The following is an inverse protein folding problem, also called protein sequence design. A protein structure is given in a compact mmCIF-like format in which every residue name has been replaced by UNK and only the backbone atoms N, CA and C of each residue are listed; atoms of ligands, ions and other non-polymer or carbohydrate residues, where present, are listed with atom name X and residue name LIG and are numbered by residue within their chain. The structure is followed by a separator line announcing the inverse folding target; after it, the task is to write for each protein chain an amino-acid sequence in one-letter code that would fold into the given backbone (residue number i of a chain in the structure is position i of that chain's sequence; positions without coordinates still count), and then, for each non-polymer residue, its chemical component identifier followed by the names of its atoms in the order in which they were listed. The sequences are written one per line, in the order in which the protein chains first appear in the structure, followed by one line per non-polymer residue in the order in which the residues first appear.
data_IF_716150317777
#
_entry.id   IF_716150317777
#
_cell.length_a   1.000
_cell.length_b   1.000
_cell.length_c   1.000
_cell.angle_alpha   90.00
_cell.angle_beta   90.00
_cell.angle_gamma   90.00
#
_symmetry.space_group_name_H-M   'P 1'
#
loop_
_entity.id
_entity.type
_entity.pdbx_description
1 polymer ?
#
# COMPACT_ATOMS: atom_id res chain seq x y z
N UNK A 1 -2.84 8.69 19.44
CA UNK A 1 -3.89 8.31 18.22
C UNK A 1 -4.55 9.33 18.04
N UNK A 2 -4.88 10.32 16.90
CA UNK A 2 -5.43 11.28 16.29
C UNK A 2 -6.73 11.03 15.75
N UNK A 3 -8.12 11.64 15.81
CA UNK A 3 -8.91 11.32 14.55
C UNK A 3 -8.73 12.36 13.38
N UNK A 4 -8.61 12.03 12.17
CA UNK A 4 -8.35 13.02 11.45
C UNK A 4 -9.63 12.50 9.83
N UNK A 5 -10.52 13.92 9.67
CA UNK A 5 -11.68 13.72 8.79
C UNK A 5 -11.07 14.21 7.40
N UNK A 6 -11.48 13.37 6.36
CA UNK A 6 -11.11 13.68 5.03
C UNK A 6 -9.93 13.92 4.43
N UNK A 7 -8.63 12.41 5.08
CA UNK A 7 -7.75 12.46 5.10
C UNK A 7 -7.45 12.34 3.78
N UNK A 8 -6.57 13.01 3.33
CA UNK A 8 -5.81 13.17 1.69
C UNK A 8 -4.99 12.03 1.44
N UNK A 9 -4.83 10.43 0.59
CA UNK A 9 -3.99 10.02 0.58
C UNK A 9 -3.32 9.83 -0.37
N UNK A 10 -3.26 10.77 -1.33
CA UNK A 10 -2.81 11.10 -2.77
C UNK A 10 -1.18 11.83 -2.73
N UNK A 11 -0.17 11.88 -3.36
CA UNK A 11 0.92 11.87 -3.53
C UNK A 11 1.85 11.79 -2.40
N UNK A 12 1.56 10.69 -1.64
CA UNK A 12 1.80 10.20 -0.34
C UNK A 12 2.66 8.70 -0.95
N UNK A 13 3.87 8.53 0.04
CA UNK A 13 4.50 7.72 -0.40
C UNK A 13 4.19 6.52 1.29
N UNK A 14 2.86 5.60 0.51
CA UNK A 14 2.64 4.68 1.39
C UNK A 14 3.44 3.25 1.45
N UNK A 15 4.03 2.05 2.95
CA UNK A 15 4.43 1.14 2.47
C UNK A 15 2.58 -0.03 2.54
N UNK A 16 2.71 -0.65 1.84
CA UNK A 16 1.82 -1.67 1.86
C UNK A 16 2.22 -3.35 1.75
N UNK A 17 1.79 -3.92 2.17
CA UNK A 17 1.93 -5.32 3.22
C UNK A 17 0.52 -5.82 2.59
N UNK A 18 0.57 -5.93 1.58
CA UNK A 18 -0.62 -6.49 -0.09
C UNK A 18 0.05 -7.39 -0.66
N UNK A 19 -0.54 -9.01 -0.62
CA UNK A 19 0.10 -9.60 -1.50
C UNK A 19 -1.27 -10.05 -2.61
N UNK A 20 -0.49 -11.29 -3.51
CA UNK A 20 -1.14 -11.74 -4.71
C UNK A 20 -2.52 -12.00 -3.92
N UNK A 21 -2.60 -12.66 -2.51
CA UNK A 21 -3.90 -12.85 -1.90
C UNK A 21 -5.20 -12.03 -1.22
N UNK A 22 -4.74 -11.38 -1.46
CA UNK A 22 -5.02 -9.39 -0.63
C UNK A 22 -5.03 -8.49 -1.68
N UNK A 23 -4.97 -8.44 -2.64
CA UNK A 23 -4.88 -7.43 -3.42
C UNK A 23 -4.58 -7.97 -5.37
N UNK A 24 -5.89 -7.44 -5.96
CA UNK A 24 -6.35 -7.73 -7.41
C UNK A 24 -5.25 -7.16 -7.85
N UNK A 25 -4.12 -6.30 -8.20
CA UNK A 25 -3.06 -5.42 -8.64
C UNK A 25 -1.61 -6.64 -8.34
N UNK A 26 -1.85 -7.30 -7.47
CA UNK A 26 -0.67 -7.72 -7.08
C UNK A 26 -0.78 -9.31 -7.45
N UNK A 27 -1.96 -9.81 -7.71
CA UNK A 27 -2.19 -11.47 -8.32
C UNK A 27 -2.15 -11.09 -9.92
N UNK A 28 -2.65 -10.10 -10.64
CA UNK A 28 -3.01 -9.92 -11.93
C UNK A 28 -1.74 -9.35 -12.64
N UNK A 29 -1.29 -8.46 -12.07
CA UNK A 29 -0.29 -7.35 -12.34
C UNK A 29 -0.52 -5.76 -12.61
N UNK A 30 -2.29 -5.90 -12.88
CA UNK A 30 -3.05 -5.00 -13.13
C UNK A 30 -4.38 -4.48 -11.90
N UNK A 31 -4.13 -2.85 -11.88
CA UNK A 31 -5.18 -2.74 -10.71
C UNK A 31 -6.84 -2.42 -11.16
N UNK A 32 -7.65 -2.65 -10.22
CA UNK A 32 -8.95 -3.49 -11.02
C UNK A 32 -9.92 -1.94 -10.86
N UNK A 33 -9.14 -0.75 -10.35
CA UNK A 33 -9.75 0.47 -10.81
C UNK A 33 -9.23 1.34 -11.89
N UNK A 34 -7.63 0.95 -12.58
CA UNK A 34 -7.30 1.89 -13.28
C UNK A 34 -8.33 2.59 -14.47
N UNK A 35 -8.71 1.13 -15.41
CA UNK A 35 -9.30 1.17 -16.67
C UNK A 35 -10.86 0.89 -16.34
N UNK A 36 -11.72 2.01 -15.03
CA UNK A 36 -12.83 2.31 -14.77
C UNK A 36 -13.09 3.27 -14.85
N UNK A 37 -14.38 3.75 -15.25
CA UNK A 37 -15.06 5.28 -14.59
C UNK A 37 -15.58 5.39 -13.70
N UNK A 38 -15.94 6.42 -13.54
CA UNK A 38 -16.56 6.78 -11.89
C UNK A 38 -17.86 6.43 -12.25
N UNK A 39 -18.51 6.51 -13.49
CA UNK A 39 -19.77 5.98 -13.55
C UNK A 39 -20.54 4.45 -13.32
N UNK A 40 -19.09 3.79 -14.25
CA UNK A 40 -19.31 1.95 -14.46
C UNK A 40 -19.07 1.85 -12.71
N UNK A 41 -18.02 2.85 -11.77
CA UNK A 41 -17.97 1.99 -10.37
C UNK A 41 -19.86 2.31 -9.51
N UNK A 42 -20.62 3.32 -10.03
CA UNK A 42 -22.30 3.79 -9.38
C UNK A 42 -22.91 2.38 -9.94
N UNK A 43 -22.46 1.48 -11.07
CA UNK A 43 -23.26 0.71 -11.53
C UNK A 43 -22.80 -0.82 -10.87
N UNK A 44 -21.92 -0.91 -10.27
CA UNK A 44 -20.93 -2.07 -9.37
C UNK A 44 -22.36 -2.66 -8.60
N UNK A 45 -21.90 -3.84 -8.09
CA UNK A 45 -22.39 -4.57 -6.91
C UNK A 45 -21.64 -4.13 -5.67
N UNK A 46 -22.36 -3.51 -4.54
CA UNK A 46 -21.84 -2.88 -3.63
C UNK A 46 -21.05 -4.08 -2.81
N UNK A 47 -20.28 -4.08 -2.46
CA UNK A 47 -19.84 -5.54 -1.00
C UNK A 47 -20.84 -5.12 -0.15
N UNK A 48 -21.37 -6.66 -0.47
CA UNK A 48 -21.68 -6.77 0.92
C UNK A 48 -21.94 -8.86 1.11
N UNK A 49 -20.58 -9.46 1.45
CA UNK A 49 -21.20 -10.30 2.06
C UNK A 49 -18.83 -10.80 1.91
N UNK A 50 -18.70 -12.47 2.17
CA UNK A 50 -17.26 -12.73 2.06
C UNK A 50 -16.91 -12.72 0.21
N UNK A 51 -16.42 -11.59 0.14
CA UNK A 51 -15.82 -11.78 -1.04
C UNK A 51 -13.99 -11.57 -0.58
N UNK A 52 -13.56 -12.13 -1.90
CA UNK A 52 -11.94 -12.73 -1.72
C UNK A 52 -11.15 -11.10 -1.84
N UNK A 53 -10.52 -11.02 -1.32
CA UNK A 53 -10.00 -9.02 -0.78
C UNK A 53 -9.15 -9.27 -2.66
N UNK A 54 -8.47 -10.59 -2.92
CA UNK A 54 -7.54 -10.39 -4.35
C UNK A 54 -8.57 -10.57 -5.88
N UNK A 55 -10.01 -10.55 -5.45
CA UNK A 55 -11.14 -10.25 -6.91
C UNK A 55 -11.15 -8.60 -7.02
N UNK A 56 -11.50 -8.78 -8.66
CA UNK A 56 -11.83 -7.06 -9.12
C UNK A 56 -12.80 -6.87 -8.43
N UNK A 57 -13.78 -7.32 -8.06
CA UNK A 57 -15.56 -7.06 -7.23
C UNK A 57 -14.99 -6.28 -5.81
N UNK A 58 -13.62 -6.75 -5.10
CA UNK A 58 -13.76 -6.01 -3.51
C UNK A 58 -13.11 -4.92 -3.89
N UNK A 59 -12.35 -4.27 -4.39
CA UNK A 59 -12.04 -2.52 -4.91
C UNK A 59 -13.31 -1.93 -5.20
N UNK A 60 -13.82 -2.71 -6.15
CA UNK A 60 -14.42 -2.05 -7.10
C UNK A 60 -16.34 -1.52 -6.20
N UNK A 61 -16.54 -3.00 -5.59
CA UNK A 61 -17.45 -2.84 -4.48
C UNK A 61 -17.30 -1.68 -3.34
N UNK A 62 -16.45 -1.77 -2.63
CA UNK A 62 -15.78 -0.77 -1.90
C UNK A 62 -15.93 0.63 -2.89
N UNK A 63 -15.41 0.91 -3.76
CA UNK A 63 -15.57 2.44 -4.47
C UNK A 63 -16.99 2.87 -4.11
N UNK A 64 -17.92 1.98 -4.81
CA UNK A 64 -19.17 1.79 -4.79
C UNK A 64 -20.16 2.61 -3.54
N UNK A 65 -19.22 1.83 -2.37
CA UNK A 65 -19.65 2.43 -0.63
C UNK A 65 -19.14 3.86 -0.79
N UNK A 66 -17.52 4.45 -0.86
CA UNK A 66 -17.39 5.26 -0.81
C UNK A 66 -18.33 6.40 -2.14
N UNK A 67 -18.76 6.14 -3.23
CA UNK A 67 -19.14 6.89 -3.93
C UNK A 67 -20.69 6.75 -3.52
N UNK A 68 -21.43 6.38 -2.90
CA UNK A 68 -22.22 6.35 -2.05
C UNK A 68 -22.47 7.12 -0.89
N UNK A 69 -21.50 7.25 0.17
CA UNK A 69 -20.92 7.79 1.11
C UNK A 69 -21.80 7.14 2.01
N UNK A 70 -21.59 6.01 2.34
CA UNK A 70 -22.00 4.60 3.04
C UNK A 70 -20.94 4.23 3.63
N UNK A 71 -19.57 4.20 3.33
CA UNK A 71 -18.67 4.02 3.73
C UNK A 71 -17.89 4.92 5.11
N UNK A 72 -17.81 4.64 6.28
CA UNK A 72 -17.30 5.08 7.97
C UNK A 72 -16.56 4.87 8.27
N UNK A 73 -15.67 3.12 8.36
CA UNK A 73 -15.13 2.83 8.94
C UNK A 73 -13.42 3.39 8.90
N UNK A 74 -13.12 4.08 9.96
CA UNK A 74 -11.50 5.25 9.66
C UNK A 74 -10.49 3.79 8.97
N UNK A 75 -9.54 4.39 8.77
CA UNK A 75 -8.12 3.77 8.35
C UNK A 75 -7.55 4.07 9.16
N UNK A 76 -6.39 3.08 9.87
CA UNK A 76 -5.53 3.01 10.75
C UNK A 76 -3.90 3.39 10.06
N UNK A 77 -3.91 4.65 10.49
CA UNK A 77 -2.72 5.50 9.73
C UNK A 77 -1.25 5.77 10.30
N UNK A 78 -0.27 5.48 10.14
CA UNK A 78 1.05 6.07 10.89
C UNK A 78 1.91 6.66 9.65
N UNK A 79 2.37 7.52 10.22
CA UNK A 79 3.60 8.73 9.69
C UNK A 79 4.89 8.56 10.47
N UNK A 80 5.62 7.34 9.98
CA UNK A 80 7.18 7.36 10.44
C UNK A 80 7.99 8.62 9.91
N UNK A 81 8.34 9.77 10.98
CA UNK A 81 8.53 11.59 11.04
C UNK A 81 10.27 11.50 10.28
N UNK A 82 10.34 10.29 10.42
CA UNK A 82 12.30 9.85 10.26
C UNK A 82 12.17 9.79 8.55
N UNK A 83 11.41 8.95 8.13
CA UNK A 83 11.50 8.71 6.21
C UNK A 83 10.49 9.05 5.28
N UNK A 84 9.41 9.69 5.98
CA UNK A 84 8.53 10.51 5.64
C UNK A 84 7.69 9.26 4.82
N UNK A 85 7.73 8.40 5.12
CA UNK A 85 7.05 7.04 5.30
C UNK A 85 5.41 7.04 5.62
N UNK A 86 4.40 6.58 4.99
CA UNK A 86 3.20 6.23 5.47
C UNK A 86 2.61 4.80 5.88
N UNK A 87 2.61 4.35 6.62
CA UNK A 87 1.90 2.80 6.61
C UNK A 87 0.77 2.58 7.48
N UNK A 88 -0.02 1.35 7.31
CA UNK A 88 -1.51 1.45 7.85
C UNK A 88 -1.35 0.04 8.44
N UNK A 89 -2.20 0.09 9.42
CA UNK A 89 -1.82 -1.15 10.44
C UNK A 89 -3.53 -1.76 10.27
N UNK A 90 -4.72 -0.87 9.47
CA UNK A 90 -6.13 -1.36 9.04
C UNK A 90 -5.88 -0.33 7.82
N UNK A 91 -7.19 -1.11 7.12
CA UNK A 91 -7.39 -0.02 5.88
C UNK A 91 -6.72 0.05 4.95
N UNK A 92 -5.51 -0.87 4.40
CA UNK A 92 -4.73 -0.13 3.26
C UNK A 92 -5.50 -0.15 2.18
N UNK A 93 -6.70 -1.31 1.38
CA UNK A 93 -7.58 -0.95 0.11
C UNK A 93 -8.21 0.47 0.24
N UNK A 94 -8.61 0.75 1.98
CA UNK A 94 -9.26 2.31 1.55
C UNK A 94 -8.66 2.97 1.30
N UNK A 95 -7.73 3.36 1.83
CA UNK A 95 -6.44 4.36 1.64
C UNK A 95 -5.95 4.61 0.16
N UNK A 96 -5.86 3.38 -0.32
CA UNK A 96 -5.79 2.80 -1.81
C UNK A 96 -6.98 3.63 -2.94
N UNK A 97 -8.17 2.80 -2.35
CA UNK A 97 -9.29 3.24 -3.11
C UNK A 97 -9.52 4.91 -3.23
N UNK A 98 -9.27 5.44 -2.28
CA UNK A 98 -9.76 6.44 -1.69
C UNK A 98 -8.89 7.13 -2.95
N UNK A 99 -7.58 7.17 -3.02
CA UNK A 99 -6.64 7.89 -3.74
C UNK A 99 -7.13 7.84 -5.05
N UNK A 100 -7.35 6.56 -5.44
CA UNK A 100 -7.61 6.18 -6.98
C UNK A 100 -8.97 7.05 -7.29
N UNK A 101 -10.42 7.43 -6.04
CA UNK A 101 -11.07 8.14 -6.61
C UNK A 101 -11.01 9.53 -6.55
N UNK A 102 -10.47 9.57 -5.68
CA UNK A 102 -9.65 11.27 -5.34
C UNK A 102 -8.77 11.72 -7.02
N UNK A 103 -8.33 11.14 -7.79
CA UNK A 103 -7.19 11.09 -8.68
C UNK A 103 -8.41 11.12 -10.19
N UNK A 104 -9.51 10.56 -9.93
CA UNK A 104 -10.54 10.12 -10.96
C UNK A 104 -11.60 11.43 -10.70
N UNK A 105 -10.92 12.40 -9.59
CA UNK A 105 -12.44 13.40 -9.08
C UNK A 105 -12.92 13.26 -9.09
N UNK A 106 -13.47 12.42 -8.09
CA UNK A 106 -14.23 12.23 -7.53
C UNK A 106 -14.25 12.73 -5.84
N UNK A 107 -15.32 13.37 -5.53
CA UNK A 107 -15.69 13.60 -4.22
C UNK A 107 -15.76 12.94 -3.07
N UNK A 108 -14.84 12.29 -2.37
CA UNK A 108 -15.12 10.97 -1.60
C UNK A 108 -14.17 11.38 0.00
N UNK A 109 -14.93 10.98 0.84
CA UNK A 109 -13.89 10.99 2.06
C UNK A 109 -13.36 9.99 2.85
N UNK A 110 -12.25 10.57 3.46
CA UNK A 110 -11.45 8.68 3.98
C UNK A 110 -11.35 9.39 5.59
N UNK A 111 -12.05 9.00 6.73
CA UNK A 111 -11.43 8.66 8.15
C UNK A 111 -10.02 8.61 8.14
N UNK A 112 -9.65 8.49 9.28
CA UNK A 112 -8.57 8.24 9.52
C UNK A 112 -8.28 8.29 11.24
N UNK A 113 -7.80 6.87 11.94
CA UNK A 113 -7.00 7.38 13.12
C UNK A 113 -5.48 7.63 12.49
N UNK A 114 -5.35 8.40 12.69
CA UNK A 114 -3.44 9.11 12.63
C UNK A 114 -2.59 9.32 13.54
N UNK A 115 -1.53 8.56 13.91
CA UNK A 115 -0.62 8.47 14.39
C UNK A 115 0.86 8.98 13.74
N UNK A 116 1.48 9.96 14.80
CA UNK A 116 3.37 10.68 14.19
C UNK A 116 4.40 9.17 15.21
N UNK A 117 5.13 8.44 14.34
CA UNK A 117 6.08 7.94 15.19
C UNK A 117 7.37 8.40 14.73
N UNK A 118 8.48 8.11 15.59
CA UNK A 118 9.30 8.67 15.71
C UNK A 118 10.88 8.13 15.44
N UNK A 119 10.16 6.55 15.06
CA UNK A 119 10.68 5.34 14.64
C UNK A 119 11.24 5.48 13.20
N UNK A 120 12.27 4.28 12.60
CA UNK A 120 12.22 4.04 10.98
C UNK A 120 10.91 3.14 10.66
N UNK A 121 10.58 3.30 9.44
CA UNK A 121 9.34 2.63 9.21
C UNK A 121 10.09 1.22 9.14
N UNK A 122 9.11 -0.76 8.86
CA UNK A 122 9.53 -1.58 8.76
C UNK A 122 10.27 -1.48 7.32
N UNK A 123 9.78 -1.18 6.26
CA UNK A 123 10.92 -0.68 4.71
C UNK A 123 12.12 -0.30 5.26
N UNK A 124 11.94 0.62 5.58
CA UNK A 124 13.06 1.26 5.89
C UNK A 124 14.03 0.40 6.87
N UNK A 125 13.96 -0.03 7.79
CA UNK A 125 14.49 -1.38 8.83
C UNK A 125 15.16 -2.26 7.89
N UNK A 126 14.19 -3.07 7.42
CA UNK A 126 14.52 -4.21 6.21
C UNK A 126 15.98 -3.42 5.48
N UNK A 127 15.20 -2.44 4.47
CA UNK A 127 16.34 -2.34 3.87
C UNK A 127 17.84 -1.65 4.33
N UNK A 128 17.42 -1.22 5.37
CA UNK A 128 18.95 -0.68 6.24
C UNK A 128 20.02 -2.16 6.37
N UNK A 129 18.98 -3.14 6.68
CA UNK A 129 19.18 -4.74 7.64
C UNK A 129 20.05 -5.12 6.11
N UNK A 130 19.99 -5.22 5.37
CA UNK A 130 19.96 -5.62 3.92
C UNK A 130 21.34 -5.07 3.30
N UNK A 131 21.61 -3.76 3.43
CA UNK A 131 22.50 -2.81 3.69
C UNK A 131 23.83 -3.15 3.97
N UNK A 132 23.30 -3.34 6.02
CA UNK A 132 24.26 -3.57 6.69
C UNK A 132 24.86 -5.16 6.30
N UNK A 133 23.99 -6.12 6.23
CA UNK A 133 24.49 -7.85 5.62
C UNK A 133 25.48 -7.63 4.26
N UNK A 134 25.48 -6.62 3.47
CA UNK A 134 25.92 -6.67 2.50
C UNK A 134 27.37 -5.74 2.86
N UNK A 135 27.24 -4.79 3.83
CA UNK A 135 28.84 -4.52 4.14
C UNK A 135 29.72 -5.02 5.16
N UNK A 136 29.02 -6.38 5.46
CA UNK A 136 29.76 -7.25 6.61
C UNK A 136 30.39 -8.16 5.67
N UNK A 137 30.16 -8.36 4.61
CA UNK A 137 30.86 -8.97 3.65
C UNK A 137 32.15 -8.51 3.18
N UNK A 138 33.12 -9.25 2.69
CA UNK A 138 34.28 -9.37 2.06
C UNK A 138 34.38 -8.29 1.26
N UNK A 139 35.43 -7.36 0.82
CA UNK A 139 35.11 -6.75 -0.67
C UNK A 139 35.40 -7.13 -2.11
N UNK A 140 36.45 -8.40 -1.90
CA UNK A 140 36.51 -9.30 -3.08
C UNK A 140 34.75 -10.33 -3.29
N UNK A 141 34.63 -10.08 -2.40
CA UNK A 141 32.98 -11.12 -2.85
C UNK A 141 31.99 -9.95 -2.87
N UNK A 142 31.98 -8.62 -2.81
CA UNK A 142 30.88 -7.60 -2.88
C UNK A 142 31.55 -7.14 -4.73
N UNK A 143 32.57 -7.03 -4.84
CA UNK A 143 33.19 -7.25 -6.10
C UNK A 143 32.71 -7.64 -7.23
N UNK A 144 33.28 -8.98 -6.73
CA UNK A 144 32.95 -10.03 -7.88
C UNK A 144 31.60 -10.49 -7.86
N UNK A 145 30.52 -9.74 -6.83
CA UNK A 145 29.27 -10.17 -6.79
C UNK A 145 28.80 -11.56 -6.95
N UNK A 146 29.37 -12.41 -6.08
CA UNK A 146 29.13 -14.25 -5.70
C UNK A 146 29.07 -14.60 -4.70
N UNK A 147 28.26 -15.59 -4.72
CA UNK A 147 28.05 -15.95 -3.20
C UNK A 147 27.16 -15.42 -2.62
N UNK A 148 27.07 -15.54 -1.09
CA UNK A 148 26.45 -14.12 -0.46
C UNK A 148 26.22 -13.05 -0.46
N UNK A 149 26.61 -12.73 -1.47
CA UNK A 149 26.23 -11.41 -2.44
C UNK A 149 25.15 -11.60 -3.58
N UNK A 150 25.19 -12.52 -3.99
CA UNK A 150 24.06 -12.56 -4.50
C UNK A 150 22.67 -13.00 -4.14
N UNK A 151 23.01 -13.53 -2.99
CA UNK A 151 21.89 -14.21 -2.04
C UNK A 151 21.36 -13.21 -1.31
N UNK A 152 22.18 -12.12 -0.77
CA UNK A 152 21.35 -11.21 0.49
C UNK A 152 20.84 -10.07 -1.15
N UNK A 153 20.94 -9.75 -2.36
CA UNK A 153 20.45 -9.03 -3.45
C UNK A 153 19.64 -9.18 -4.22
N UNK A 154 19.68 -10.68 -4.25
CA UNK A 154 18.03 -11.61 -4.82
C UNK A 154 16.63 -11.26 -3.79
N UNK A 155 17.33 -11.69 -2.25
CA UNK A 155 16.21 -11.45 -1.32
C UNK A 155 15.68 -10.30 -1.16
N UNK A 156 17.00 -9.36 -0.90
CA UNK A 156 16.66 -7.69 -1.21
C UNK A 156 15.34 -7.21 -2.87
N UNK A 157 15.91 -7.87 -3.66
CA UNK A 157 15.22 -7.85 -4.94
C UNK A 157 13.95 -8.15 -4.83
N UNK A 158 13.63 -9.84 -4.30
CA UNK A 158 12.41 -10.58 -3.48
C UNK A 158 11.64 -9.33 -2.92
N UNK A 159 12.19 -8.85 -1.55
CA UNK A 159 11.47 -8.18 -0.79
C UNK A 159 10.52 -6.77 -1.52
N UNK A 160 11.67 -6.17 -2.33
CA UNK A 160 10.85 -5.12 -2.93
C UNK A 160 10.23 -5.13 -3.82
N UNK A 161 9.65 -6.47 -4.71
CA UNK A 161 9.33 -6.98 -5.64
C UNK A 161 7.52 -7.45 -5.01
N UNK A 162 7.51 -7.52 -3.69
CA UNK A 162 6.52 -8.24 -2.53
C UNK A 162 5.64 -7.27 -1.80
N UNK A 163 6.68 -6.29 -1.49
CA UNK A 163 6.62 -5.02 -0.43
C UNK A 163 7.23 -4.04 -0.92
N UNK A 164 6.33 -3.17 -1.82
CA UNK A 164 6.57 -1.86 -2.77
C UNK A 164 6.22 -1.44 -1.73
N UNK A 165 7.12 0.25 -1.64
CA UNK A 165 6.43 1.32 -1.75
C UNK A 165 5.53 1.78 -2.80
N UNK A 166 4.40 2.60 -2.72
CA UNK A 166 2.95 3.19 -3.51
C UNK A 166 3.51 4.79 -3.39
N UNK A 167 3.55 5.55 -3.87
CA UNK A 167 3.34 6.54 -4.42
C UNK A 167 1.76 6.71 -4.88
N UNK A 168 0.80 7.11 -3.99
CA UNK A 168 -0.71 7.19 -3.99
C UNK A 168 -1.26 8.36 -4.94
#
# INVERSE_FOLDING_TARGET
MKQVENFDPRDKMFHFVLDQYSCYRRKTGICSLDDITIQELFNCESYIGECNESSIKYCRGMAKLFLDNKFSTPADIYLNKKCGHYCCSGGQHRVCVVAHLLKKGAQVKLNANFTEQEGSCRYCLIQEDYAQKEKRLSILVRILKIGEYKTIRNARQNYEEHECMYIL
#
